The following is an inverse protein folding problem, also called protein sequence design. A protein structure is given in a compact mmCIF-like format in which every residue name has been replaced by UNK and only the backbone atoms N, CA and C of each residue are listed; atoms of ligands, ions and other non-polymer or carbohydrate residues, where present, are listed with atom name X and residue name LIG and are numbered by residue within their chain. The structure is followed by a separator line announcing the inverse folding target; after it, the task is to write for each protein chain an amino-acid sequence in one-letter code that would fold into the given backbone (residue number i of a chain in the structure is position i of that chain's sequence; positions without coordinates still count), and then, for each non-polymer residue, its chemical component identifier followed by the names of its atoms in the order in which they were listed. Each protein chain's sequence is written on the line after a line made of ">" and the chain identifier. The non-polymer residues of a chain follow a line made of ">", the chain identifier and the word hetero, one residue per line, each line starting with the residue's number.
data_IF_544517339833
#
_entry.id   IF_544517339833
#
_cell.length_a   1.000
_cell.length_b   1.000
_cell.length_c   1.000
_cell.angle_alpha   90.00
_cell.angle_beta   90.00
_cell.angle_gamma   90.00
#
_symmetry.space_group_name_H-M   'P 1'
#
loop_
_entity.id
_entity.type
_entity.pdbx_description
1 polymer ?
#
# COMPACT_ATOMS: atom_id res chain seq x y z
N UNK A 1 -11.69 -5.09 -12.23
CA UNK A 1 -10.96 -5.56 -12.05
C UNK A 1 -9.64 -4.72 -12.67
N UNK A 2 -9.20 -3.63 -11.64
CA UNK A 2 -7.80 -2.83 -11.52
C UNK A 2 -6.86 -3.60 -12.05
N UNK A 3 -6.58 -2.96 -13.25
CA UNK A 3 -4.93 -3.58 -13.79
C UNK A 3 -4.12 -2.35 -13.35
N UNK A 4 -2.95 -2.72 -12.26
CA UNK A 4 -2.43 -1.90 -11.77
C UNK A 4 -1.31 -1.08 -12.73
N UNK A 5 -1.42 -1.28 -13.62
CA UNK A 5 -0.08 -0.98 -14.80
C UNK A 5 -1.59 -0.07 -15.52
N UNK A 6 -2.26 -0.09 -16.19
CA UNK A 6 -3.28 1.19 -16.48
C UNK A 6 -3.59 1.93 -15.76
N UNK A 7 -3.73 1.86 -14.14
CA UNK A 7 -4.02 2.66 -13.09
C UNK A 7 -2.54 3.67 -13.10
N UNK A 8 -1.34 3.20 -13.29
CA UNK A 8 -0.61 3.89 -13.08
C UNK A 8 0.10 4.88 -14.58
N UNK A 9 -0.18 4.43 -15.64
CA UNK A 9 -0.18 4.90 -17.07
C UNK A 9 -1.42 5.81 -17.04
N UNK A 10 -2.91 6.06 -16.41
CA UNK A 10 -3.75 6.68 -16.16
C UNK A 10 -2.80 8.13 -15.55
N UNK A 11 -2.67 7.96 -14.10
CA UNK A 11 -1.64 8.89 -13.15
C UNK A 11 -0.85 9.61 -14.40
N UNK A 12 0.23 8.91 -14.83
CA UNK A 12 1.21 9.10 -15.41
C UNK A 12 1.03 9.62 -16.81
N UNK A 13 -0.12 9.59 -17.19
CA UNK A 13 -0.60 10.76 -18.76
C UNK A 13 -1.48 12.38 -17.74
N UNK A 14 -1.72 12.06 -16.52
CA UNK A 14 -2.48 12.84 -16.06
C UNK A 14 -1.90 14.54 -16.35
N UNK A 15 -2.03 15.43 -16.64
CA UNK A 15 -1.48 17.20 -16.85
C UNK A 15 -0.97 17.28 -15.12
N UNK A 16 -1.73 16.97 -14.65
CA UNK A 16 -1.58 17.29 -12.99
C UNK A 16 -0.03 16.52 -12.59
N UNK A 17 0.12 15.19 -12.78
CA UNK A 17 1.35 14.54 -12.22
C UNK A 17 2.77 14.70 -13.15
N UNK A 18 2.13 15.34 -14.45
CA UNK A 18 2.94 15.68 -15.54
C UNK A 18 3.70 16.90 -14.97
N UNK A 19 2.94 17.84 -14.45
CA UNK A 19 3.54 19.71 -13.64
C UNK A 19 4.38 19.18 -12.60
N UNK A 20 3.99 18.16 -11.49
CA UNK A 20 4.51 17.52 -10.30
C UNK A 20 6.08 16.64 -10.48
N UNK A 21 6.03 15.74 -12.15
CA UNK A 21 7.70 15.19 -12.22
C UNK A 21 8.31 16.08 -13.00
N UNK A 22 8.02 17.44 -13.41
CA UNK A 22 9.17 18.17 -13.98
C UNK A 22 9.88 18.87 -12.54
N UNK A 23 9.37 19.15 -11.58
CA UNK A 23 9.77 19.56 -10.35
C UNK A 23 10.33 19.00 -9.52
N UNK A 24 10.01 16.83 -9.72
CA UNK A 24 10.78 15.98 -9.22
C UNK A 24 11.23 15.15 -9.97
N UNK A 25 12.37 15.32 -11.06
CA UNK A 25 12.54 14.73 -12.14
C UNK A 25 13.06 13.25 -11.47
N UNK A 26 13.29 12.94 -10.48
CA UNK A 26 14.19 11.72 -9.82
C UNK A 26 13.40 10.91 -9.21
N UNK A 27 12.16 11.25 -9.31
CA UNK A 27 11.04 10.18 -8.57
C UNK A 27 10.81 9.61 -9.09
N UNK A 28 9.94 8.07 -7.89
CA UNK A 28 9.66 6.88 -9.13
C UNK A 28 8.27 5.87 -8.01
N UNK A 29 7.90 5.49 -8.55
CA UNK A 29 6.32 5.01 -7.96
C UNK A 29 7.19 4.11 -6.46
N UNK A 30 6.56 4.44 -5.56
CA UNK A 30 7.17 2.80 -4.54
C UNK A 30 6.10 2.52 -4.01
N UNK A 31 4.85 2.75 -3.83
CA UNK A 31 3.50 2.02 -3.61
C UNK A 31 2.37 2.71 -4.15
N UNK A 32 1.43 0.98 -4.06
CA UNK A 32 0.00 1.53 -4.91
C UNK A 32 -0.96 0.87 -3.28
N UNK A 33 -1.93 1.90 -2.55
CA UNK A 33 -2.14 1.62 -1.13
C UNK A 33 -4.24 1.58 -2.16
N UNK A 34 -4.67 1.10 -0.99
CA UNK A 34 -6.18 1.14 -0.82
C UNK A 34 -6.82 0.73 -0.29
N UNK A 35 -8.17 1.20 0.58
CA UNK A 35 -8.96 0.79 1.72
C UNK A 35 -10.41 0.27 1.12
N UNK A 36 -10.96 -0.54 1.77
CA UNK A 36 -12.05 -1.25 1.39
C UNK A 36 -12.82 -1.31 2.83
N UNK A 37 -13.52 -0.54 2.24
CA UNK A 37 -14.71 -0.62 3.38
C UNK A 37 -16.08 -0.33 3.10
N UNK A 38 -17.43 -1.25 3.42
CA UNK A 38 -18.65 -1.24 2.89
C UNK A 38 -18.58 -1.41 1.42
N UNK A 39 -19.65 -0.76 0.76
CA UNK A 39 -19.51 -0.93 -0.65
C UNK A 39 -18.81 -0.14 -1.54
N UNK A 40 -17.59 -1.04 -1.66
CA UNK A 40 -16.54 -0.85 -2.00
C UNK A 40 -16.40 0.52 -3.65
N UNK A 41 -15.79 1.68 -2.76
CA UNK A 41 -15.19 2.86 -3.33
C UNK A 41 -14.59 2.60 -4.19
N UNK A 42 -14.15 2.28 -5.57
CA UNK A 42 -13.08 1.80 -6.37
C UNK A 42 -11.43 2.99 -6.80
N UNK A 43 -11.14 3.42 -6.13
CA UNK A 43 -10.29 4.15 -5.60
C UNK A 43 -8.75 3.60 -5.81
N UNK A 44 -7.79 4.20 -6.23
CA UNK A 44 -6.17 3.54 -5.80
C UNK A 44 -5.69 4.97 -5.52
N UNK A 45 -4.54 5.07 -4.33
CA UNK A 45 -3.98 5.78 -4.27
C UNK A 45 -2.15 5.49 -4.51
N UNK A 46 -1.69 6.06 -5.28
CA UNK A 46 -0.10 5.44 -6.27
C UNK A 46 1.05 7.08 -5.06
N UNK A 47 1.92 5.82 -4.64
CA UNK A 47 2.94 6.89 -3.73
C UNK A 47 4.36 7.06 -5.28
N UNK A 48 4.76 8.41 -4.99
CA UNK A 48 5.51 8.49 -5.39
C UNK A 48 6.92 8.73 -4.62
N UNK A 49 8.05 8.41 -4.34
CA UNK A 49 8.87 8.58 -3.58
C UNK A 49 9.92 9.73 -4.43
N UNK A 50 10.92 10.72 -3.88
CA UNK A 50 11.34 11.89 -4.31
C UNK A 50 13.17 11.98 -3.30
N UNK A 51 13.79 10.79 -3.89
CA UNK A 51 15.04 11.08 -2.70
C UNK A 51 15.82 11.85 -2.63
N UNK A 52 15.43 13.09 -3.72
CA UNK A 52 16.28 14.30 -3.38
C UNK A 52 15.85 14.88 -2.24
N UNK A 53 14.48 15.14 -2.24
CA UNK A 53 13.74 15.74 -1.12
C UNK A 53 13.28 15.11 0.43
N UNK A 54 13.58 14.10 -0.19
CA UNK A 54 13.50 12.55 1.14
C UNK A 54 12.05 13.07 1.10
N UNK A 55 11.00 12.83 0.40
CA UNK A 55 9.45 12.83 0.35
C UNK A 55 9.02 12.10 -0.46
N UNK A 56 7.86 12.12 -0.43
CA UNK A 56 6.23 11.46 -1.27
C UNK A 56 5.18 12.25 -1.60
N UNK A 57 5.02 12.02 -2.78
CA UNK A 57 4.03 12.70 -2.95
C UNK A 57 3.03 11.63 -3.43
N UNK A 58 1.56 11.99 -3.30
CA UNK A 58 0.25 10.71 -3.04
C UNK A 58 -0.60 10.90 -4.13
N UNK A 59 -0.98 10.03 -5.30
CA UNK A 59 -1.83 10.99 -6.17
C UNK A 59 -2.94 9.64 -5.94
N UNK A 60 -4.26 10.36 -5.74
CA UNK A 60 -5.44 9.15 -5.85
C UNK A 60 -6.22 9.53 -6.83
N UNK A 61 -6.16 8.01 -7.85
CA UNK A 61 -7.15 7.95 -8.91
C UNK A 61 -8.72 7.09 -8.61
N UNK A 62 -9.66 7.65 -9.09
CA UNK A 62 -10.88 7.47 -9.50
C UNK A 62 -11.33 7.63 -10.54
N UNK A 63 -12.72 8.41 -10.86
CA UNK A 63 -12.73 8.87 -12.23
C UNK A 63 -11.67 9.75 -12.72
N UNK A 64 -10.61 10.42 -12.02
CA UNK A 64 -9.70 11.75 -12.67
C UNK A 64 -8.12 11.28 -11.14
N UNK A 65 -7.73 11.96 -12.25
CA UNK A 65 -6.31 11.86 -11.00
C UNK A 65 -6.35 13.00 -9.99
N UNK A 66 -6.31 12.92 -8.82
CA UNK A 66 -6.05 13.99 -8.04
C UNK A 66 -4.85 14.22 -7.11
N UNK A 67 -4.20 15.56 -6.70
CA UNK A 67 -3.12 15.05 -6.19
C UNK A 67 -3.45 15.41 -4.79
N UNK A 68 -3.25 14.12 -3.82
CA UNK A 68 -3.76 13.75 -2.72
C UNK A 68 -2.75 14.59 -1.21
N UNK A 69 -1.79 13.97 -1.52
CA UNK A 69 -0.66 14.90 -0.29
C UNK A 69 0.55 14.93 -1.32
N UNK A 70 1.02 15.75 -1.04
CA UNK A 70 2.58 16.62 -1.69
C UNK A 70 3.40 16.67 -0.61
N UNK A 71 4.83 16.58 -1.09
CA UNK A 71 6.15 16.73 -0.47
C UNK A 71 5.72 15.92 0.91
N UNK A 72 5.26 15.22 1.48
CA UNK A 72 5.07 14.60 2.49
C UNK A 72 6.55 13.70 2.66
N UNK A 73 6.73 14.55 4.66
CA UNK A 73 8.00 13.76 5.11
C UNK A 73 7.94 12.09 5.26
N UNK A 74 9.60 11.40 4.93
CA UNK A 74 8.81 10.02 4.81
C UNK A 74 8.94 9.65 6.20
N UNK A 75 8.40 8.58 7.12
CA UNK A 75 8.31 7.81 8.36
C UNK A 75 9.10 6.49 7.92
N UNK A 76 10.76 6.71 7.91
CA UNK A 76 11.21 5.57 7.45
C UNK A 76 12.45 5.51 8.71
N UNK A 77 13.41 4.17 9.19
CA UNK A 77 14.50 4.57 10.03
C UNK A 77 15.54 4.93 9.22
N UNK A 78 16.44 5.28 9.83
CA UNK A 78 17.63 6.10 9.28
C UNK A 78 18.71 4.75 8.23
N UNK A 79 18.46 3.49 8.51
CA UNK A 79 18.79 2.61 7.96
C UNK A 79 18.35 2.37 6.80
N UNK A 80 16.52 2.67 6.34
CA UNK A 80 15.92 2.03 5.43
C UNK A 80 15.60 3.29 4.23
N UNK A 81 15.62 2.39 3.33
CA UNK A 81 15.45 2.93 1.82
C UNK A 81 14.17 2.58 1.15
N UNK A 82 13.26 3.91 0.89
CA UNK A 82 12.24 3.62 0.36
C UNK A 82 12.33 3.09 -1.35
N UNK A 83 11.88 1.78 -1.43
CA UNK A 83 12.70 1.00 -2.49
C UNK A 83 11.50 1.29 -3.88
N UNK A 84 11.75 1.57 -5.41
CA UNK A 84 10.96 1.50 -6.49
C UNK A 84 10.20 -0.03 -6.42
N UNK A 85 9.07 0.41 -6.47
CA UNK A 85 7.64 -1.19 -6.80
C UNK A 85 8.04 -1.16 -8.38
N UNK A 86 8.52 -2.12 -8.93
CA UNK A 86 8.55 -2.64 -10.46
C UNK A 86 7.14 -3.64 -10.33
N UNK A 87 5.73 -2.95 -11.20
CA UNK A 87 4.94 -3.81 -11.22
C UNK A 87 5.75 -4.82 -12.27
N UNK A 88 6.13 -5.00 -13.05
CA UNK A 88 6.76 -6.42 -13.69
C UNK A 88 6.97 -7.43 -13.00
N UNK A 89 7.55 -6.79 -11.59
CA UNK A 89 7.94 -8.50 -10.36
C UNK A 89 6.37 -9.05 -10.10
N UNK A 90 4.81 -7.97 -10.32
CA UNK A 90 3.90 -8.41 -9.84
C UNK A 90 3.31 -9.24 -10.49
N UNK A 91 2.91 -10.82 -9.95
CA UNK A 91 2.24 -12.04 -10.96
C UNK A 91 1.07 -11.88 -9.68
N UNK A 92 0.33 -12.15 -8.90
CA UNK A 92 -0.55 -12.26 -7.96
C UNK A 92 -1.05 -10.94 -8.24
N UNK A 93 -2.03 -10.70 -8.53
CA UNK A 93 -3.53 -9.80 -8.64
C UNK A 93 -3.76 -9.48 -6.86
N UNK A 94 -4.29 -8.56 -6.30
CA UNK A 94 -5.07 -7.82 -5.30
C UNK A 94 -6.58 -9.18 -4.83
N UNK A 95 -6.91 -9.76 -6.47
CA UNK A 95 -8.28 -10.63 -6.16
C UNK A 95 -7.55 -11.72 -4.69
N UNK A 96 -6.77 -12.48 -5.76
CA UNK A 96 -5.83 -13.55 -5.20
C UNK A 96 -4.79 -12.96 -4.09
N UNK A 97 -4.46 -11.70 -3.77
CA UNK A 97 -4.06 -11.48 -2.24
C UNK A 97 -4.69 -11.46 -1.49
N UNK A 98 -5.98 -10.83 -1.73
CA UNK A 98 -7.02 -10.88 -0.42
C UNK A 98 -7.62 -11.73 -0.36
N UNK A 99 -7.76 -12.81 -1.10
CA UNK A 99 -8.53 -14.17 -0.89
C UNK A 99 -7.27 -15.21 0.53
N UNK A 100 -6.25 -15.18 -0.41
CA UNK A 100 -4.99 -15.78 1.00
C UNK A 100 -4.97 -14.98 2.24
N UNK A 101 -4.80 -13.26 2.06
CA UNK A 101 -5.23 -13.04 3.28
C UNK A 101 -6.03 -13.22 3.94
N UNK A 102 -7.47 -13.39 3.22
CA UNK A 102 -8.74 -13.76 4.52
C UNK A 102 -9.15 -15.23 4.80
N UNK A 103 -8.36 -16.00 3.85
CA UNK A 103 -8.32 -17.26 4.11
C UNK A 103 -7.66 -17.98 5.68
N UNK A 104 -6.70 -17.33 5.44
CA UNK A 104 -5.63 -16.97 6.60
C UNK A 104 -6.09 -16.39 8.08
N UNK A 105 -6.66 -15.17 7.86
CA UNK A 105 -7.19 -14.75 8.70
C UNK A 105 -8.90 -15.68 9.46
N UNK A 106 -9.67 -15.98 8.16
CA UNK A 106 -10.75 -17.35 8.38
C UNK A 106 -9.94 -18.60 9.30
N UNK A 107 -8.94 -18.97 9.40
CA UNK A 107 -7.89 -19.95 9.74
C UNK A 107 -7.43 -19.83 10.87
N UNK A 108 -6.54 -18.72 11.37
CA UNK A 108 -5.38 -18.39 12.64
C UNK A 108 -6.48 -17.49 13.26
N UNK A 109 -7.08 -16.38 12.83
CA UNK A 109 -7.82 -15.33 13.57
C UNK A 109 -9.23 -15.19 13.59
N UNK A 110 -10.07 -16.54 13.79
CA UNK A 110 -11.46 -16.96 14.11
C UNK A 110 -12.41 -15.35 14.29
N UNK A 111 -11.58 -15.34 15.27
CA UNK A 111 -12.53 -14.21 16.28
C UNK A 111 -12.36 -12.38 15.63
N UNK A 112 -11.17 -12.45 15.25
CA UNK A 112 -10.72 -11.23 14.32
C UNK A 112 -11.64 -10.65 13.27
N UNK A 113 -12.97 -10.15 13.17
CA UNK A 113 -14.01 -9.79 12.25
C UNK A 113 -13.58 -8.92 11.35
N UNK A 114 -13.09 -8.84 10.30
CA UNK A 114 -12.56 -7.20 9.88
C UNK A 114 -13.80 -6.34 8.94
N UNK A 115 -13.19 -5.00 10.11
CA UNK A 115 -14.36 -3.95 9.72
C UNK A 115 -14.02 -2.64 8.28
N UNK A 116 -12.78 -2.81 8.49
CA UNK A 116 -11.65 -2.36 7.20
C UNK A 116 -11.04 -3.25 6.80
N UNK A 117 -10.35 -3.15 4.99
CA UNK A 117 -9.05 -3.97 4.83
C UNK A 117 -8.35 -2.74 4.17
N UNK A 118 -7.04 -2.74 4.48
CA UNK A 118 -6.19 -2.01 3.75
C UNK A 118 -4.90 -2.34 3.05
N UNK A 119 -4.96 -2.02 1.89
CA UNK A 119 -3.98 -2.73 1.09
C UNK A 119 -3.00 -2.20 0.33
N UNK A 120 -1.70 -2.59 0.42
CA UNK A 120 -0.38 -1.99 0.87
C UNK A 120 0.23 -2.93 -0.43
N UNK A 121 0.13 -2.46 -1.74
CA UNK A 121 1.79 -3.33 -2.33
C UNK A 121 2.90 -1.96 -2.47
N UNK A 122 3.74 -2.61 -2.08
CA UNK A 122 5.26 -2.37 -1.75
C UNK A 122 6.18 -3.35 -2.03
N UNK A 123 7.80 -2.14 -2.16
CA UNK A 123 8.97 -3.11 -2.28
C UNK A 123 9.41 -2.65 -0.89
N UNK A 124 10.05 -4.15 0.19
CA UNK A 124 10.93 -3.49 1.20
C UNK A 124 12.16 -4.59 0.65
N UNK A 125 12.37 -5.53 1.22
CA UNK A 125 13.41 -6.68 0.21
C UNK A 125 13.08 -7.06 -0.66
N UNK A 126 12.24 -7.52 -0.99
CA UNK A 126 10.78 -8.21 -1.97
C UNK A 126 9.51 -7.31 -2.42
N UNK A 127 8.99 -7.74 -3.16
CA UNK A 127 7.76 -6.59 -3.80
C UNK A 127 6.95 -7.71 -3.17
N UNK A 128 5.51 -7.10 -1.94
CA UNK A 128 4.94 -8.04 -1.61
C UNK A 128 3.53 -7.01 -1.71
N UNK A 129 2.33 -8.00 -0.86
CA UNK A 129 1.23 -7.31 -0.43
C UNK A 129 1.00 -7.44 0.93
N UNK A 130 0.68 -6.09 1.24
CA UNK A 130 0.94 -6.07 2.62
C UNK A 130 -0.52 -5.80 2.73
N UNK A 131 -1.07 -6.89 3.76
CA UNK A 131 -3.14 -6.91 3.72
C UNK A 131 -3.43 -6.71 5.56
N UNK A 132 -3.78 -5.43 5.75
CA UNK A 132 -4.08 -5.48 7.27
C UNK A 132 -5.36 -5.28 7.22
N UNK A 133 -6.09 -5.94 7.80
CA UNK A 133 -7.47 -6.62 8.43
C UNK A 133 -7.64 -5.60 9.78
N UNK A 134 -8.30 -4.47 10.12
CA UNK A 134 -8.87 -3.95 10.99
C UNK A 134 -10.07 -4.37 11.83
N UNK A 135 -9.72 -4.61 12.84
CA UNK A 135 -11.22 -5.49 13.25
C UNK A 135 -11.75 -5.05 14.23
N UNK A 136 -13.15 -5.40 14.72
CA UNK A 136 -14.30 -5.18 15.31
C UNK A 136 -13.49 -4.99 16.93
N UNK A 137 -12.59 -6.05 17.04
CA UNK A 137 -12.14 -5.60 18.63
C UNK A 137 -10.70 -4.99 18.23
N UNK A 138 -11.07 -3.89 17.56
CA UNK A 138 -9.58 -3.03 17.65
C UNK A 138 -8.37 -3.34 17.46
N UNK A 139 -8.08 -4.33 16.67
CA UNK A 139 -6.31 -5.03 16.43
C UNK A 139 -6.37 -4.89 15.03
N UNK A 140 -4.99 -4.85 14.92
CA UNK A 140 -4.79 -5.43 13.14
C UNK A 140 -4.12 -6.33 12.95
N UNK A 141 -4.52 -7.25 12.55
CA UNK A 141 -4.28 -8.36 11.82
C UNK A 141 -3.41 -8.01 10.31
N UNK A 142 -2.23 -8.13 9.84
CA UNK A 142 -1.05 -7.74 9.24
C UNK A 142 -1.01 -9.12 8.43
N UNK A 143 -1.06 -9.09 7.19
CA UNK A 143 -0.74 -10.72 6.47
C UNK A 143 0.09 -9.72 5.25
N UNK A 144 1.58 -10.29 4.87
CA UNK A 144 2.16 -9.98 3.96
C UNK A 144 2.60 -11.35 2.85
N UNK A 145 2.22 -11.00 2.05
CA UNK A 145 1.91 -12.60 0.95
C UNK A 145 3.02 -11.82 0.02
N UNK A 146 3.89 -12.62 -0.84
CA UNK A 146 4.86 -12.19 -1.66
C UNK A 146 4.01 -12.01 -3.35
N UNK A 147 3.88 -10.88 -3.72
CA UNK A 147 3.62 -10.41 -4.68
C UNK A 147 3.88 -11.30 -5.72
N UNK A 148 4.72 -12.06 -5.96
CA UNK A 148 5.37 -13.13 -6.90
C UNK A 148 4.75 -14.42 -7.10
N UNK A 149 4.99 -15.18 -5.75
CA UNK A 149 4.15 -16.80 -5.73
C UNK A 149 3.04 -16.54 -4.92
N UNK A 150 2.75 -15.49 -4.27
CA UNK A 150 0.92 -15.34 -3.73
C UNK A 150 1.90 -16.10 -2.14
N UNK A 151 3.15 -16.71 -1.66
CA UNK A 151 2.92 -17.10 -0.30
C UNK A 151 2.84 -16.40 0.71
N UNK A 152 1.93 -16.49 1.40
CA UNK A 152 2.40 -15.82 2.75
C UNK A 152 4.12 -15.61 3.54
N UNK A 153 4.29 -14.82 3.64
CA UNK A 153 6.03 -14.51 4.03
C UNK A 153 5.73 -14.16 5.34
N UNK A 154 4.81 -13.45 5.96
CA UNK A 154 4.59 -13.22 7.62
C UNK A 154 3.19 -12.64 7.89
N UNK A 155 2.93 -13.20 8.89
CA UNK A 155 1.43 -12.43 9.51
C UNK A 155 1.36 -12.32 11.10
N UNK A 156 0.97 -11.34 10.98
CA UNK A 156 0.63 -10.69 12.59
C UNK A 156 -0.34 -10.30 13.05
N UNK A 157 -1.00 -10.27 14.72
CA UNK A 157 -1.94 -8.81 15.27
C UNK A 157 -1.60 -8.36 16.32
N UNK A 158 -1.66 -7.48 16.09
CA UNK A 158 -1.52 -6.05 16.90
C UNK A 158 -2.87 -5.51 18.09
N UNK A 159 -2.82 -4.92 19.16
CA UNK A 159 -3.84 -4.08 19.10
C UNK A 159 -3.43 -2.81 19.02
N UNK A 160 -4.13 -1.91 18.34
CA UNK A 160 -4.12 -0.49 17.89
C UNK A 160 -3.69 0.52 18.80
N UNK A 161 -4.01 0.31 20.22
CA UNK A 161 -3.65 1.14 21.50
C UNK A 161 -1.84 0.53 21.55
N UNK A 162 -1.40 -0.29 21.22
CA UNK A 162 0.10 -0.29 21.16
C UNK A 162 1.01 1.01 20.51
N UNK A 163 0.11 0.58 19.61
CA UNK A 163 1.33 2.01 18.98
C UNK A 163 1.38 2.50 19.18
N UNK A 164 0.70 3.69 20.58
CA UNK A 164 0.68 4.92 21.11
C UNK A 164 1.77 4.36 22.18
N UNK A 165 2.21 3.14 22.30
CA UNK A 165 3.43 3.13 23.06
C UNK A 165 4.93 2.95 22.57
N UNK A 166 4.88 2.81 21.25
CA UNK A 166 6.15 3.11 20.69
C UNK A 166 7.25 3.75 20.61
N UNK A 167 6.84 5.60 21.05
CA UNK A 167 7.64 6.36 21.28
C UNK A 167 7.68 6.95 22.98
N UNK A 168 8.73 6.13 23.71
CA UNK A 168 9.48 6.66 24.40
C UNK A 168 10.85 5.49 25.09
N UNK A 169 11.53 5.46 23.68
CA UNK A 169 12.93 4.99 24.06
C UNK A 169 14.29 5.16 23.31
#
# INVERSE_FOLDING_TARGET
>A
MHNLQKTLEHVQDSPTFKAWLADHPAAYLSSFFKIIEGQDVDWWQLDFYYPKGDSITSFVVDDKVKLATKDSAVFKKPEDSVQALDLKTVAIDIKKALHVAQELQKEKYKTEKPSKTIVLLQTITRTLWNISFLTNSFKLVNVRIDAKTGDVLEDSIVPLFDFGHQKAS
#
